data_IF_941754598794
#
_entry.id   IF_941754598794
#
_cell.length_a   1.000
_cell.length_b   1.000
_cell.length_c   1.000
_cell.angle_alpha   90.00
_cell.angle_beta   90.00
_cell.angle_gamma   90.00
#
_symmetry.space_group_name_H-M   'P 1'
#
loop_
_entity.id
_entity.type
_entity.pdbx_description
1 polymer ?
#
# COMPACT_ATOMS: atom_id res chain seq x y z
N UNK A 1 -1.74 -37.64 -4.99
CA UNK A 1 -1.83 -38.67 -4.06
C UNK A 1 -3.31 -38.71 -3.63
N UNK A 2 -3.91 -39.75 -3.73
CA UNK A 2 -5.67 -40.06 -3.56
C UNK A 2 -6.17 -39.87 -1.90
N UNK A 3 -7.21 -38.32 -2.01
CA UNK A 3 -7.54 -38.05 -0.56
C UNK A 3 -8.33 -39.62 0.59
N UNK A 4 -8.28 -40.58 -0.41
CA UNK A 4 -8.46 -41.85 0.13
C UNK A 4 -7.11 -42.62 1.26
N UNK A 5 -6.22 -42.30 0.44
CA UNK A 5 -4.75 -43.02 0.85
C UNK A 5 -4.93 -42.38 2.20
N UNK A 6 -4.94 -41.03 1.84
CA UNK A 6 -4.31 -40.27 3.90
C UNK A 6 -5.14 -40.69 4.62
N UNK A 7 -6.79 -40.66 4.29
CA UNK A 7 -7.71 -41.08 5.38
C UNK A 7 -7.43 -41.99 5.89
N UNK A 8 -7.09 -43.34 5.11
CA UNK A 8 -7.05 -44.93 5.58
C UNK A 8 -5.57 -45.04 5.89
N UNK A 9 -4.30 -44.02 5.63
CA UNK A 9 -3.01 -44.00 6.81
C UNK A 9 -3.72 -43.09 7.98
N UNK A 10 -4.42 -42.50 7.64
CA UNK A 10 -4.91 -41.93 9.65
C UNK A 10 -5.30 -42.38 9.90
N UNK A 11 -6.53 -43.19 9.72
CA UNK A 11 -7.52 -44.92 10.54
C UNK A 11 -6.46 -45.73 11.04
N UNK A 12 -5.29 -46.01 10.38
CA UNK A 12 -4.16 -47.34 10.46
C UNK A 12 -3.41 -46.45 11.48
N UNK A 13 -3.31 -45.89 11.96
CA UNK A 13 -2.56 -45.15 12.32
C UNK A 13 -2.95 -44.69 13.86
N UNK A 14 -4.40 -44.53 13.64
CA UNK A 14 -5.83 -43.98 15.05
C UNK A 14 -5.54 -45.62 15.86
N UNK A 15 -5.73 -46.72 14.72
CA UNK A 15 -5.79 -48.10 15.06
C UNK A 15 -4.72 -48.48 15.76
N UNK A 16 -3.58 -48.30 15.99
CA UNK A 16 -2.40 -48.71 16.09
C UNK A 16 -1.83 -47.81 17.34
N UNK A 17 -2.58 -46.20 17.31
CA UNK A 17 -2.17 -45.75 18.74
C UNK A 17 -3.15 -46.37 19.53
N UNK A 18 -4.17 -46.38 19.56
CA UNK A 18 -5.22 -46.90 20.54
C UNK A 18 -5.03 -48.63 21.01
N UNK A 19 -4.48 -49.56 19.83
CA UNK A 19 -3.84 -50.68 20.35
C UNK A 19 -2.77 -50.67 21.25
N UNK A 20 -1.98 -49.84 20.94
CA UNK A 20 -0.90 -49.56 22.07
C UNK A 20 -1.28 -49.36 23.23
N UNK A 21 -2.34 -48.33 23.30
CA UNK A 21 -2.72 -47.74 24.14
C UNK A 21 -3.43 -48.31 25.25
N UNK A 22 -3.94 -49.51 24.81
CA UNK A 22 -4.57 -50.68 25.57
C UNK A 22 -3.75 -51.67 26.34
N UNK A 23 -2.23 -51.76 25.93
CA UNK A 23 -1.70 -52.54 26.77
C UNK A 23 -1.27 -51.91 28.30
N UNK A 24 -1.10 -53.09 29.02
CA UNK A 24 -0.43 -52.41 30.48
C UNK A 24 0.73 -51.29 30.31
N UNK A 25 1.58 -50.97 29.56
CA UNK A 25 2.62 -50.16 29.21
C UNK A 25 1.99 -49.06 28.95
N UNK A 26 0.88 -49.38 27.67
CA UNK A 26 0.36 -47.94 27.26
C UNK A 26 -0.95 -47.01 28.17
N UNK A 27 -1.35 -47.73 29.27
CA UNK A 27 -2.36 -47.24 30.07
C UNK A 27 -1.65 -46.45 31.03
N UNK A 28 -0.41 -47.14 31.40
CA UNK A 28 0.38 -46.48 32.39
C UNK A 28 1.00 -45.18 31.36
N UNK A 29 1.49 -45.03 30.70
CA UNK A 29 1.71 -43.94 29.91
C UNK A 29 0.30 -42.81 30.04
N UNK A 30 -0.20 -43.46 29.28
CA UNK A 30 -1.55 -42.06 29.06
C UNK A 30 -1.98 -41.92 30.61
N UNK A 31 -2.53 -42.32 31.74
CA UNK A 31 -1.99 -41.86 33.05
C UNK A 31 -1.18 -40.85 33.17
N UNK A 32 0.15 -41.56 33.51
CA UNK A 32 0.97 -40.52 33.00
C UNK A 32 0.89 -38.86 31.96
N UNK A 33 0.74 -39.09 31.26
CA UNK A 33 0.06 -38.28 30.41
C UNK A 33 -0.99 -37.07 30.83
N UNK A 34 -1.49 -37.91 31.63
CA UNK A 34 -2.91 -36.88 31.99
C UNK A 34 -2.36 -36.07 33.25
N UNK A 35 -1.60 -36.98 34.33
CA UNK A 35 -1.49 -36.35 35.30
C UNK A 35 -0.21 -34.81 34.42
N UNK A 36 0.15 -35.31 33.50
CA UNK A 36 1.39 -34.27 33.14
C UNK A 36 0.37 -32.90 32.36
N UNK A 37 -0.40 -33.62 31.86
CA UNK A 37 -1.24 -32.35 31.52
C UNK A 37 -2.34 -31.34 32.39
N UNK A 38 -2.55 -32.09 33.32
CA UNK A 38 -2.87 -31.88 34.57
C UNK A 38 -1.77 -30.77 35.55
N UNK A 39 -1.04 -31.32 35.66
CA UNK A 39 0.29 -30.49 36.03
C UNK A 39 0.46 -29.36 35.41
N UNK A 40 0.77 -29.41 34.33
CA UNK A 40 1.04 -28.28 33.17
C UNK A 40 -0.25 -27.52 33.34
N UNK A 41 -1.68 -27.88 32.91
CA UNK A 41 -2.33 -26.75 33.34
C UNK A 41 -2.30 -26.24 34.66
N UNK A 42 -1.99 -26.72 36.02
CA UNK A 42 -2.12 -25.99 37.07
C UNK A 42 -0.62 -24.92 37.18
N UNK A 43 0.32 -25.63 36.27
CA UNK A 43 1.24 -24.48 36.23
C UNK A 43 1.06 -23.43 35.42
N UNK A 44 0.58 -23.82 34.13
CA UNK A 44 0.31 -22.60 33.71
C UNK A 44 -1.01 -21.01 34.46
N UNK A 45 -2.11 -22.15 35.14
CA UNK A 45 -2.49 -20.89 35.81
C UNK A 45 -1.77 -20.31 36.70
N UNK A 46 -0.85 -20.77 37.03
CA UNK A 46 0.50 -20.52 38.54
C UNK A 46 0.81 -19.17 37.69
N UNK A 47 1.17 -19.30 36.45
CA UNK A 47 2.06 -18.76 36.03
C UNK A 47 1.29 -17.80 35.35
N UNK A 48 -0.01 -17.63 35.40
CA UNK A 48 -1.00 -16.56 34.44
C UNK A 48 -1.15 -15.39 35.66
N UNK A 49 -1.09 -16.08 36.85
CA UNK A 49 -1.41 -15.32 38.08
C UNK A 49 0.18 -14.30 38.50
N UNK A 50 1.27 -14.23 37.70
CA UNK A 50 2.21 -13.22 38.17
C UNK A 50 2.16 -12.11 37.20
N UNK A 51 2.69 -10.96 37.93
CA UNK A 51 2.52 -9.79 37.12
C UNK A 51 3.77 -9.63 36.05
N UNK A 52 3.01 -9.18 34.56
CA UNK A 52 3.73 -9.27 33.57
C UNK A 52 4.00 -7.65 32.91
N UNK A 53 4.58 -6.50 32.37
CA UNK A 53 4.92 -6.03 31.78
C UNK A 53 4.84 -6.15 30.30
N UNK A 54 3.78 -5.60 29.56
CA UNK A 54 3.43 -5.33 28.06
C UNK A 54 3.33 -4.47 27.63
N UNK A 55 4.03 -4.07 26.26
CA UNK A 55 3.69 -2.87 25.64
C UNK A 55 2.46 -3.43 24.50
N UNK A 56 1.38 -2.41 24.49
CA UNK A 56 0.56 -1.66 23.60
C UNK A 56 0.22 -0.40 22.37
N UNK A 57 0.21 -0.27 21.60
CA UNK A 57 0.24 0.17 20.67
C UNK A 57 -1.42 0.38 20.31
N UNK A 58 -1.99 1.90 21.18
CA UNK A 58 -3.09 1.84 20.55
C UNK A 58 -3.54 3.02 19.54
N UNK A 59 -4.86 3.03 19.24
CA UNK A 59 -4.67 3.75 17.94
C UNK A 59 -5.32 4.59 17.99
N UNK A 60 -5.10 5.80 17.80
CA UNK A 60 -6.20 7.09 18.45
C UNK A 60 -6.96 7.33 17.00
N UNK A 61 -8.59 7.29 17.59
CA UNK A 61 -9.56 8.30 16.49
C UNK A 61 -9.89 9.25 17.04
N UNK A 62 -10.27 9.90 16.09
CA UNK A 62 -10.45 11.42 16.31
C UNK A 62 -11.87 11.67 15.88
N UNK A 63 -12.87 11.77 16.57
CA UNK A 63 -14.40 12.14 16.25
C UNK A 63 -14.53 13.65 16.26
N UNK A 64 -15.94 14.01 15.98
CA UNK A 64 -16.39 15.24 15.94
C UNK A 64 -15.34 16.06 15.45
N UNK A 65 -14.95 16.03 13.96
CA UNK A 65 -13.92 16.67 13.48
C UNK A 65 -14.70 18.30 13.40
N UNK A 66 -14.49 19.43 13.14
CA UNK A 66 -15.18 20.40 12.68
C UNK A 66 -15.22 20.34 11.01
N UNK A 67 -16.49 20.39 10.26
CA UNK A 67 -16.00 20.41 8.50
C UNK A 67 -15.03 21.66 7.88
N UNK A 68 -14.99 22.24 8.59
CA UNK A 68 -13.97 23.42 8.12
C UNK A 68 -12.33 23.15 8.79
N UNK A 69 -11.97 22.25 9.43
CA UNK A 69 -10.86 21.34 9.81
C UNK A 69 -10.03 20.23 9.25
N UNK A 70 -8.98 20.16 8.84
CA UNK A 70 -8.56 19.37 7.87
C UNK A 70 -7.05 19.33 9.12
N UNK A 71 -6.74 17.55 9.43
CA UNK A 71 -5.33 17.03 9.71
C UNK A 71 -4.51 17.38 8.58
N UNK A 72 -3.24 18.16 8.60
CA UNK A 72 -2.07 17.88 8.10
C UNK A 72 -1.22 16.35 8.28
N UNK A 73 -1.29 15.76 9.39
CA UNK A 73 -1.02 14.68 9.69
C UNK A 73 -1.49 13.77 8.95
N UNK A 74 -0.63 12.87 8.01
CA UNK A 74 -1.02 11.77 6.99
C UNK A 74 -1.15 10.16 7.51
N UNK A 75 -0.91 10.32 8.97
CA UNK A 75 -0.95 8.59 9.50
C UNK A 75 -1.80 8.94 11.02
N UNK A 76 -3.01 8.28 10.98
CA UNK A 76 -3.64 8.35 12.52
C UNK A 76 -2.49 8.00 13.52
N UNK A 77 -2.93 8.95 14.96
CA UNK A 77 -1.48 9.21 15.92
C UNK A 77 -2.01 7.91 16.34
N UNK A 78 -0.65 7.37 17.10
CA UNK A 78 -0.39 6.24 17.83
C UNK A 78 0.14 6.48 19.17
N UNK A 79 -0.29 5.95 20.23
CA UNK A 79 0.00 6.04 21.32
C UNK A 79 0.85 4.53 22.25
N UNK A 80 2.24 4.41 22.85
CA UNK A 80 2.15 3.00 22.88
C UNK A 80 2.27 3.77 24.66
N UNK A 81 1.98 2.45 25.01
CA UNK A 81 1.06 2.28 26.89
C UNK A 81 2.16 0.75 26.76
N UNK A 82 3.38 0.90 28.06
CA UNK A 82 3.72 -0.12 28.71
C UNK A 82 2.36 -0.27 29.94
N UNK A 83 1.89 -1.25 29.86
CA UNK A 83 0.93 -1.62 31.15
C UNK A 83 1.43 -3.07 32.02
N UNK A 84 1.49 -3.24 33.05
CA UNK A 84 1.92 -3.80 34.29
C UNK A 84 0.61 -4.47 35.04
N UNK A 85 0.35 -5.83 34.71
CA UNK A 85 -0.88 -6.80 34.99
C UNK A 85 -0.48 -7.82 35.20
N UNK A 86 -1.51 -8.52 35.81
CA UNK A 86 -1.65 -9.92 35.25
C UNK A 86 -1.61 -10.68 34.24
N UNK A 87 -1.02 -11.54 34.21
CA UNK A 87 -1.03 -12.13 32.95
C UNK A 87 -2.49 -12.48 32.43
N UNK A 88 -3.66 -13.15 33.11
CA UNK A 88 -4.55 -13.32 32.75
C UNK A 88 -5.39 -12.05 32.23
N UNK A 89 -5.29 -11.04 32.92
CA UNK A 89 -5.83 -9.99 32.33
C UNK A 89 -5.17 -9.15 31.27
N UNK A 90 -4.13 -9.21 30.62
CA UNK A 90 -3.60 -9.10 29.66
C UNK A 90 -3.93 -9.95 28.32
N UNK A 91 -4.07 -11.17 28.21
CA UNK A 91 -4.59 -12.18 27.62
C UNK A 91 -5.95 -11.12 26.90
N UNK A 92 -6.66 -11.00 27.88
CA UNK A 92 -7.84 -10.25 27.33
C UNK A 92 -8.08 -9.34 26.07
N UNK A 93 -6.59 -8.49 26.53
CA UNK A 93 -6.34 -7.32 25.09
C UNK A 93 -5.38 -7.99 24.19
N UNK A 94 -4.93 -9.25 24.30
CA UNK A 94 -4.29 -9.95 23.37
C UNK A 94 -5.20 -10.83 21.70
N UNK A 95 -6.09 -11.38 22.54
CA UNK A 95 -7.47 -12.02 21.74
C UNK A 95 -8.46 -11.60 21.51
N UNK A 96 -8.68 -10.17 22.25
CA UNK A 96 -9.52 -9.54 21.76
C UNK A 96 -9.01 -8.52 20.91
N UNK A 97 -9.97 -7.75 20.21
CA UNK A 97 -9.68 -6.26 19.43
C UNK A 97 -8.70 -5.47 20.82
N UNK A 98 -8.00 -4.61 20.37
CA UNK A 98 -7.13 -3.65 20.96
C UNK A 98 -7.56 -2.78 21.46
N UNK A 99 -7.35 -1.75 22.25
CA UNK A 99 -8.16 -0.96 22.26
C UNK A 99 -7.81 0.65 21.89
N UNK A 100 -9.00 1.08 21.18
CA UNK A 100 -8.68 2.45 21.07
C UNK A 100 -9.03 3.25 21.48
N UNK A 101 -8.38 4.53 21.15
CA UNK A 101 -8.45 5.67 22.31
C UNK A 101 -9.64 6.37 21.25
N UNK A 102 -10.73 6.96 21.68
CA UNK A 102 -11.35 7.55 21.27
C UNK A 102 -11.44 8.83 21.60
N UNK A 103 -11.08 9.92 20.93
CA UNK A 103 -10.99 11.72 21.26
C UNK A 103 -11.84 12.02 20.87
N UNK A 104 -12.46 13.26 20.94
CA UNK A 104 -13.28 14.59 20.69
C UNK A 104 -12.21 15.46 20.14
N UNK A 105 -12.65 16.18 19.19
CA UNK A 105 -12.08 17.68 19.17
C UNK A 105 -11.94 18.46 20.14
N UNK A 106 -12.91 18.82 21.18
CA UNK A 106 -13.62 19.57 22.23
C UNK A 106 -12.13 18.93 23.60
N UNK A 107 -11.45 17.94 23.03
CA UNK A 107 -10.45 17.44 24.36
C UNK A 107 -9.44 17.62 24.05
N UNK A 108 -8.45 18.29 22.95
CA UNK A 108 -7.33 18.65 22.67
C UNK A 108 -7.50 20.30 23.36
N UNK A 109 -6.11 21.11 23.84
CA UNK A 109 -5.85 22.10 23.61
C UNK A 109 -4.91 22.67 22.37
N UNK A 110 -6.16 23.97 21.71
CA UNK A 110 -5.84 24.65 20.49
C UNK A 110 -4.54 25.43 20.73
N UNK A 111 -3.15 25.49 20.29
CA UNK A 111 -1.92 26.23 20.55
C UNK A 111 -2.09 26.79 19.47
N UNK A 112 -1.96 27.98 19.44
CA UNK A 112 -1.93 28.87 17.78
C UNK A 112 -3.12 28.56 17.32
N UNK A 113 -2.58 28.75 15.91
CA UNK A 113 -3.39 28.63 14.80
C UNK A 113 -3.51 27.75 13.97
N UNK A 114 -2.63 26.38 14.14
CA UNK A 114 -2.25 25.49 13.11
C UNK A 114 -2.23 24.10 14.18
N UNK A 115 -2.14 24.20 15.35
CA UNK A 115 -1.87 23.05 16.08
C UNK A 115 -3.04 22.92 17.38
N UNK A 116 -3.15 21.64 17.57
CA UNK A 116 -4.14 21.15 18.59
C UNK A 116 -3.09 19.79 19.62
N UNK A 117 -3.02 19.93 20.93
CA UNK A 117 -2.37 19.22 21.67
C UNK A 117 -3.11 18.71 22.63
N UNK A 118 -2.99 17.29 22.69
CA UNK A 118 -3.48 16.67 24.31
C UNK A 118 -2.27 16.48 25.05
N UNK A 119 -2.62 16.93 26.33
CA UNK A 119 -1.41 17.00 27.19
C UNK A 119 -1.57 15.51 28.03
N UNK A 120 -0.42 15.56 28.48
CA UNK A 120 0.16 14.38 29.32
C UNK A 120 -0.71 13.71 30.43
N UNK A 121 -1.21 14.75 31.33
CA UNK A 121 -2.10 14.09 31.97
C UNK A 121 -3.42 13.46 31.65
N UNK A 122 -4.33 14.57 31.01
CA UNK A 122 -5.53 14.27 30.50
C UNK A 122 -5.35 12.78 29.57
N UNK A 123 -4.23 12.76 28.43
CA UNK A 123 -3.83 11.60 27.94
C UNK A 123 -4.04 10.16 28.91
N UNK A 124 -3.25 10.59 29.97
CA UNK A 124 -3.21 9.41 31.12
C UNK A 124 -4.08 8.89 31.53
N UNK A 125 -4.94 9.97 32.16
CA UNK A 125 -6.40 9.48 32.76
C UNK A 125 -7.07 8.71 31.42
N UNK A 126 -7.41 8.89 30.28
CA UNK A 126 -8.31 8.67 29.03
C UNK A 126 -8.02 7.63 29.13
N UNK A 127 -6.39 7.01 28.64
CA UNK A 127 -5.78 5.86 28.70
C UNK A 127 -5.98 4.72 29.62
N UNK A 128 -6.22 5.61 30.96
CA UNK A 128 -6.38 4.53 32.33
C UNK A 128 -8.00 3.78 32.21
N UNK A 129 -8.67 4.98 31.61
CA UNK A 129 -10.46 4.39 31.50
C UNK A 129 -10.42 2.98 30.53
N UNK A 130 -9.27 3.03 29.79
CA UNK A 130 -9.42 1.95 28.71
C UNK A 130 -8.82 0.41 29.13
N UNK A 131 -8.03 0.95 30.44
CA UNK A 131 -7.98 -0.66 30.77
C UNK A 131 -8.56 -1.32 32.43
N UNK A 132 -8.42 -2.16 32.40
CA UNK A 132 -9.32 -2.45 33.62
C UNK A 132 -8.11 -1.75 34.99
N UNK A 133 -9.42 -1.78 36.27
CA UNK A 133 -9.25 -0.76 37.47
C UNK A 133 -7.44 -1.32 38.04
N UNK A 134 -7.37 -2.71 37.98
CA UNK A 134 -6.17 -3.66 38.13
C UNK A 134 -5.00 -3.26 37.53
N UNK A 135 -5.18 -2.63 36.11
CA UNK A 135 -4.01 -2.56 35.67
C UNK A 135 -2.71 -1.30 35.49
N UNK A 136 -2.02 -1.22 35.95
CA UNK A 136 -1.05 0.14 36.16
C UNK A 136 -0.14 0.58 34.90
N UNK A 137 -0.70 1.79 34.65
CA UNK A 137 0.02 2.54 33.74
C UNK A 137 1.68 2.88 33.91
N UNK A 138 2.77 1.69 33.43
CA UNK A 138 3.75 1.93 33.43
C UNK A 138 4.36 3.11 32.78
N UNK A 139 4.26 3.32 32.00
CA UNK A 139 4.95 4.07 30.71
C UNK A 139 4.03 4.39 29.30
N UNK A 140 3.91 5.69 29.08
CA UNK A 140 3.14 6.19 27.84
C UNK A 140 4.56 7.05 26.77
N UNK A 141 4.15 6.85 25.95
CA UNK A 141 5.08 7.58 24.62
C UNK A 141 4.45 7.70 23.27
N UNK A 142 3.69 8.91 22.70
CA UNK A 142 4.49 10.04 23.17
C UNK A 142 4.02 10.77 24.66
N UNK A 143 4.90 11.53 25.35
CA UNK A 143 4.28 12.07 26.50
C UNK A 143 2.99 13.56 26.29
N UNK A 144 2.91 13.80 24.96
CA UNK A 144 1.99 14.40 24.67
C UNK A 144 1.54 14.28 23.28
N UNK A 145 0.25 14.41 22.84
CA UNK A 145 0.00 14.42 21.53
C UNK A 145 -0.24 15.75 20.73
N UNK A 146 1.02 16.04 19.83
CA UNK A 146 0.58 16.90 18.70
C UNK A 146 0.52 17.07 17.54
N UNK A 147 -0.80 17.62 17.16
CA UNK A 147 -1.76 17.64 15.92
C UNK A 147 -1.64 18.70 15.16
N UNK A 148 -1.37 18.73 13.70
CA UNK A 148 -1.06 19.92 13.22
C UNK A 148 -2.43 20.02 12.29
N UNK A 149 -3.20 20.92 12.44
CA UNK A 149 -4.66 21.04 11.67
C UNK A 149 -4.43 22.09 10.83
N UNK A 150 -5.86 22.36 9.71
CA UNK A 150 -5.68 23.98 8.74
C UNK A 150 -7.08 24.14 8.83
N UNK A 151 -7.52 25.30 9.09
CA UNK A 151 -8.95 25.66 8.78
C UNK A 151 -8.42 26.55 7.19
N UNK A 152 -7.45 26.96 6.39
CA UNK A 152 -7.38 27.30 5.49
C UNK A 152 -8.01 26.55 4.02
N UNK A 153 -8.75 27.40 3.02
CA UNK A 153 -9.09 26.24 2.16
C UNK A 153 -7.90 25.53 1.10
N UNK A 154 -8.45 24.53 0.87
CA UNK A 154 -7.50 23.85 -0.24
C UNK A 154 -7.16 24.29 -1.24
N UNK A 155 -5.77 24.56 -2.54
CA UNK A 155 -5.28 24.59 -3.54
C UNK A 155 -5.58 23.26 -4.25
N UNK A 156 -6.13 23.07 -5.80
CA UNK A 156 -6.05 22.48 -6.60
C UNK A 156 -4.85 22.93 -7.44
N UNK A 157 -4.07 21.52 -7.44
CA UNK A 157 -2.94 21.44 -7.65
C UNK A 157 -2.61 20.48 -9.16
N UNK A 158 -2.17 20.47 -10.26
CA UNK A 158 -2.05 19.46 -10.64
C UNK A 158 -1.03 18.31 -10.50
N UNK A 159 -1.08 17.03 -10.46
CA UNK A 159 -0.46 16.31 -10.55
C UNK A 159 0.95 15.76 -11.65
N UNK A 160 2.09 15.94 -11.21
CA UNK A 160 3.31 15.77 -11.97
C UNK A 160 3.85 14.97 -12.04
N UNK A 161 3.57 13.83 -12.74
CA UNK A 161 4.45 12.40 -12.67
C UNK A 161 5.43 12.31 -12.97
N UNK A 162 6.33 11.45 -12.28
CA UNK A 162 8.07 11.23 -12.37
C UNK A 162 8.22 9.94 -12.48
N UNK A 163 8.05 9.18 -13.80
CA UNK A 163 8.17 7.71 -14.32
C UNK A 163 9.81 7.71 -15.11
N UNK A 164 10.12 6.39 -15.45
CA UNK A 164 11.08 6.52 -16.49
C UNK A 164 10.66 4.76 -16.67
N UNK A 165 10.37 4.79 -17.65
CA UNK A 165 9.36 3.65 -18.26
C UNK A 165 9.98 2.89 -19.47
N UNK A 166 10.25 1.57 -19.57
CA UNK A 166 10.58 1.44 -21.32
C UNK A 166 9.56 -0.40 -21.50
N UNK A 167 9.34 -0.27 -22.43
CA UNK A 167 8.71 -1.10 -22.96
C UNK A 167 9.59 -2.30 -23.36
N UNK A 168 9.29 -3.60 -23.13
CA UNK A 168 9.67 -4.43 -23.81
C UNK A 168 10.27 -4.53 -25.46
N UNK A 169 11.18 -5.96 -25.66
CA UNK A 169 11.33 -5.65 -27.38
C UNK A 169 10.19 -6.16 -27.88
N UNK A 170 10.03 -5.45 -28.83
CA UNK A 170 8.81 -5.91 -29.99
C UNK A 170 7.49 -5.19 -29.04
N UNK A 171 7.37 -4.17 -28.37
CA UNK A 171 6.60 -3.56 -27.55
C UNK A 171 6.73 -1.97 -27.93
N UNK A 172 5.67 -1.35 -27.30
CA UNK A 172 5.60 0.45 -27.44
C UNK A 172 4.74 0.53 -26.33
N UNK A 173 5.16 1.96 -25.87
CA UNK A 173 4.62 2.75 -25.29
C UNK A 173 3.72 3.52 -26.60
N UNK A 174 2.01 3.44 -26.46
CA UNK A 174 1.56 3.69 -27.80
C UNK A 174 0.17 4.35 -27.13
N UNK A 175 0.24 6.08 -27.12
CA UNK A 175 -1.08 6.31 -26.35
C UNK A 175 -0.32 6.96 -25.20
N UNK A 176 -1.06 8.35 -24.83
CA UNK A 176 -0.84 9.18 -23.50
C UNK A 176 -0.67 8.43 -21.84
N UNK A 177 0.37 8.67 -21.76
CA UNK A 177 0.33 8.31 -19.88
C UNK A 177 -0.97 9.25 -19.47
N UNK A 178 -2.12 8.22 -18.64
CA UNK A 178 -2.96 9.36 -17.66
C UNK A 178 -2.81 9.23 -16.39
N UNK A 179 -3.30 9.99 -15.75
CA UNK A 179 -2.88 9.94 -14.07
C UNK A 179 -4.48 10.48 -13.53
N UNK A 180 -4.82 9.59 -13.00
CA UNK A 180 -6.26 9.52 -11.88
C UNK A 180 -6.41 9.47 -10.97
N UNK A 181 -6.50 10.83 -9.96
CA UNK A 181 -7.00 12.11 -10.34
C UNK A 181 -5.66 12.96 -11.05
N UNK A 182 -6.18 13.45 -12.17
CA UNK A 182 -4.73 14.75 -12.97
C UNK A 182 -4.40 15.55 -11.90
N UNK A 183 -5.71 16.29 -10.66
CA UNK A 183 -4.74 17.01 -9.57
C UNK A 183 -5.44 16.88 -8.34
N UNK A 184 -4.71 17.32 -7.75
CA UNK A 184 -4.83 16.68 -5.81
C UNK A 184 -5.36 18.25 -5.23
N UNK A 185 -6.17 18.35 -4.08
CA UNK A 185 -6.54 19.16 -3.23
C UNK A 185 -4.83 19.47 -2.21
N UNK A 186 -4.52 20.06 -2.38
CA UNK A 186 -3.38 21.01 -1.02
C UNK A 186 -3.62 21.40 -0.15
N UNK A 187 -3.53 21.03 1.22
CA UNK A 187 -3.76 21.41 2.30
C UNK A 187 -2.75 22.12 3.28
N UNK A 188 -2.67 23.22 3.76
CA UNK A 188 -1.56 23.89 4.45
C UNK A 188 -2.09 25.06 5.34
N UNK A 189 -1.42 25.06 6.52
CA UNK A 189 -1.27 25.89 7.67
C UNK A 189 -1.08 27.31 6.95
N UNK A 190 0.03 27.39 6.50
CA UNK A 190 0.93 28.54 6.47
C UNK A 190 0.56 29.35 4.75
N UNK A 191 -0.42 29.01 4.31
CA UNK A 191 -0.30 28.88 2.61
C UNK A 191 0.23 28.40 1.58
N UNK A 192 0.06 27.98 0.76
CA UNK A 192 0.97 27.60 -0.43
C UNK A 192 1.97 27.98 -1.03
N UNK A 193 3.09 28.56 -0.71
CA UNK A 193 4.15 29.07 -1.82
C UNK A 193 3.50 29.18 -3.12
N UNK A 194 3.55 30.53 -3.99
CA UNK A 194 3.57 30.30 -5.15
C UNK A 194 4.49 29.79 -6.20
N UNK A 195 5.22 29.70 -5.84
CA UNK A 195 6.54 28.47 -6.10
C UNK A 195 5.94 26.90 -6.57
N UNK A 196 4.97 27.15 -5.86
CA UNK A 196 4.09 25.15 -5.78
C UNK A 196 3.62 25.29 -6.45
N UNK A 197 3.54 24.80 -8.05
CA UNK A 197 2.69 24.83 -9.13
C UNK A 197 2.02 23.66 -9.50
N UNK A 198 2.70 22.58 -8.86
CA UNK A 198 2.41 21.01 -8.79
C UNK A 198 3.10 20.45 -8.19
N UNK A 199 2.09 19.32 -8.20
CA UNK A 199 2.30 17.83 -6.78
C UNK A 199 3.37 17.00 -7.77
N UNK A 200 4.54 16.62 -7.55
CA UNK A 200 5.18 15.32 -7.96
C UNK A 200 4.76 13.89 -7.26
N UNK A 201 4.74 12.99 -7.87
CA UNK A 201 5.07 11.16 -7.42
C UNK A 201 6.18 10.98 -7.00
N UNK A 202 6.03 10.19 -6.18
CA UNK A 202 6.97 8.95 -6.25
C UNK A 202 7.53 9.21 -7.32
N UNK A 203 9.07 8.31 -7.55
CA UNK A 203 9.71 7.84 -8.58
C UNK A 203 9.64 5.99 -8.89
N UNK A 204 9.05 6.21 -10.41
CA UNK A 204 8.89 4.41 -10.60
C UNK A 204 9.67 4.26 -12.11
N UNK A 205 10.61 3.64 -11.75
CA UNK A 205 11.50 2.98 -13.10
C UNK A 205 11.35 1.86 -13.25
N UNK A 206 10.63 0.99 -14.28
CA UNK A 206 9.81 0.12 -14.61
C UNK A 206 10.36 -0.32 -16.14
N UNK A 207 11.36 -1.61 -16.49
CA UNK A 207 11.51 -2.09 -17.48
C UNK A 207 10.96 -3.22 -18.20
N UNK A 208 10.99 -3.32 -19.50
CA UNK A 208 10.79 -4.41 -20.13
C UNK A 208 9.13 -4.82 -19.82
N UNK A 209 8.25 -3.48 -20.00
CA UNK A 209 6.61 -3.34 -19.81
C UNK A 209 6.07 -4.61 -21.54
N UNK A 210 5.28 -4.94 -21.43
CA UNK A 210 4.93 -6.25 -22.24
C UNK A 210 3.26 -5.87 -22.53
N UNK A 211 2.73 -5.10 -21.45
CA UNK A 211 0.83 -4.92 -21.43
C UNK A 211 0.57 -3.60 -20.83
N UNK A 212 -0.30 -2.96 -21.18
CA UNK A 212 -0.66 -2.04 -20.35
C UNK A 212 -0.57 -2.06 -18.94
N UNK A 213 -0.03 -1.24 -18.26
CA UNK A 213 0.22 -1.59 -16.92
C UNK A 213 -0.34 -0.18 -16.29
N UNK A 214 -0.91 -0.16 -14.79
CA UNK A 214 -1.14 0.37 -13.77
C UNK A 214 -0.83 0.63 -12.76
N UNK A 215 -0.05 2.04 -12.24
CA UNK A 215 0.42 1.82 -11.38
C UNK A 215 -0.04 2.80 -10.07
N UNK A 216 -0.31 2.65 -8.85
CA UNK A 216 -0.29 3.15 -7.91
C UNK A 216 0.69 3.82 -6.68
N UNK A 217 0.95 5.40 -7.17
CA UNK A 217 1.42 5.91 -6.89
C UNK A 217 1.23 6.84 -5.84
N UNK A 218 2.26 7.11 -4.35
CA UNK A 218 2.07 8.52 -3.29
C UNK A 218 2.24 9.50 -4.25
N UNK A 219 1.69 11.06 -3.62
CA UNK A 219 2.36 11.96 -4.05
C UNK A 219 3.00 12.31 -3.03
N UNK A 220 3.78 13.10 -3.44
CA UNK A 220 4.62 14.38 -2.39
C UNK A 220 4.16 15.22 -2.28
N UNK A 221 4.15 15.67 -0.81
CA UNK A 221 3.53 16.84 -1.30
C UNK A 221 4.39 17.82 0.06
N UNK A 222 4.66 18.72 -0.24
CA UNK A 222 6.05 20.03 0.04
C UNK A 222 5.36 19.93 1.71
N UNK A 223 6.95 19.85 2.72
CA UNK A 223 6.58 19.94 4.21
C UNK A 223 5.56 20.75 4.74
N UNK A 224 4.72 20.25 5.67
CA UNK A 224 3.65 20.92 5.93
C UNK A 224 2.52 21.31 5.65
N UNK A 225 2.21 20.53 3.88
CA UNK A 225 1.19 20.36 3.35
C UNK A 225 0.64 18.65 3.38
N UNK A 226 -0.65 18.76 3.35
CA UNK A 226 -1.54 17.42 3.42
C UNK A 226 -2.20 17.47 1.58
N UNK A 227 -1.94 16.37 0.93
CA UNK A 227 -2.39 16.02 -0.27
C UNK A 227 -3.43 15.40 -0.32
N UNK A 228 -4.79 15.39 -0.97
CA UNK A 228 -5.70 14.93 -1.18
C UNK A 228 -6.41 14.64 -2.66
N UNK A 229 -6.23 13.37 -3.18
CA UNK A 229 -5.87 12.12 -2.21
C UNK A 229 -4.59 11.79 -2.32
N UNK A 230 -3.75 11.03 -1.58
CA UNK A 230 -2.41 10.83 -1.39
C UNK A 230 -1.96 10.11 -1.93
N UNK A 231 -3.03 9.70 -3.04
CA UNK A 231 -2.23 8.55 -4.38
C UNK A 231 -3.13 8.69 -5.76
N UNK A 232 -2.53 8.57 -6.72
CA UNK A 232 -3.29 8.70 -8.03
C UNK A 232 -2.37 6.83 -8.69
N UNK A 233 -3.60 7.00 -9.50
CA UNK A 233 -3.80 6.28 -10.78
C UNK A 233 -2.81 6.24 -11.80
N UNK A 234 -1.74 5.45 -12.33
CA UNK A 234 -0.88 6.06 -13.83
C UNK A 234 -0.96 4.86 -14.21
N UNK A 235 -1.67 4.60 -15.47
CA UNK A 235 -1.56 3.94 -16.65
C UNK A 235 -0.60 4.18 -17.91
N UNK A 236 0.01 3.28 -18.07
CA UNK A 236 1.08 3.62 -18.95
C UNK A 236 0.33 2.27 -20.02
N UNK A 237 0.05 3.03 -21.40
CA UNK A 237 -0.46 2.20 -22.39
C UNK A 237 0.43 1.42 -23.09
N UNK A 238 0.97 0.08 -23.15
CA UNK A 238 2.24 -0.65 -23.73
C UNK A 238 1.04 -1.55 -24.86
N UNK A 239 1.69 -1.62 -26.12
CA UNK A 239 0.75 -2.31 -27.43
C UNK A 239 2.20 -3.45 -27.69
N UNK A 240 1.59 -4.19 -28.43
CA UNK A 240 2.51 -5.18 -29.72
C UNK A 240 3.00 -4.57 -30.96
N UNK A 241 3.97 -4.27 -31.33
CA UNK A 241 4.24 -4.00 -31.95
C UNK A 241 3.98 -5.45 -33.77
N UNK A 242 3.15 -4.42 -34.34
CA UNK A 242 3.17 -5.65 -35.47
C UNK A 242 3.52 -5.04 -36.82
N UNK A 243 4.10 -6.21 -37.67
CA UNK A 243 5.01 -6.49 -38.63
C UNK A 243 3.46 -5.72 -40.15
N UNK A 244 3.51 -4.84 -41.02
CA UNK A 244 2.86 -5.02 -41.89
C UNK A 244 3.69 -4.41 -43.30
N UNK A 245 3.33 -5.37 -44.60
CA UNK A 245 4.40 -5.26 -45.57
C UNK A 245 3.25 -4.10 -46.62
N UNK A 246 3.81 -3.09 -47.47
CA UNK A 246 3.04 -2.22 -48.11
C UNK A 246 4.01 -2.34 -49.30
N UNK A 247 3.42 -2.59 -50.71
CA UNK A 247 3.98 -2.77 -51.88
C UNK A 247 4.44 -0.90 -52.13
N UNK A 248 5.06 -0.16 -52.39
CA UNK A 248 5.45 1.39 -52.82
C UNK A 248 5.71 1.73 -54.04
N UNK A 249 6.01 2.22 -54.40
CA UNK A 249 6.54 2.99 -55.49
C UNK A 249 7.51 3.48 -55.21
N UNK A 250 8.98 3.50 -55.77
CA UNK A 250 10.21 4.05 -55.95
C UNK A 250 9.99 5.29 -56.26
N UNK A 251 10.35 6.46 -55.97
CA UNK A 251 10.41 7.72 -56.19
C UNK A 251 12.16 8.03 -56.24
N UNK A 252 12.24 8.98 -57.40
CA UNK A 252 13.42 9.54 -57.56
C UNK A 252 13.86 11.07 -56.39
N UNK A 253 14.87 11.05 -56.47
CA UNK A 253 14.75 12.35 -55.94
C UNK A 253 16.73 12.61 -56.21
N UNK A 254 17.08 14.14 -56.12
CA UNK A 254 18.89 14.69 -56.70
C UNK A 254 18.66 14.26 -58.04
N UNK A 255 17.52 14.39 -58.95
CA UNK A 255 18.04 13.98 -60.44
C UNK A 255 18.99 15.13 -61.06
N UNK A 256 19.78 15.01 -61.83
CA UNK A 256 20.21 15.87 -62.31
C UNK A 256 19.71 16.78 -63.56
N UNK A 257 19.24 17.82 -63.95
CA UNK A 257 18.19 18.32 -65.02
C UNK A 257 18.13 17.81 -66.73
N UNK A 258 19.26 17.27 -66.97
CA UNK A 258 19.33 16.71 -68.31
C UNK A 258 19.22 15.10 -68.23
N UNK A 259 18.91 14.79 -66.80
CA UNK A 259 18.87 12.77 -66.85
C UNK A 259 17.47 12.90 -66.42
N UNK A 260 16.35 11.57 -67.06
CA UNK A 260 15.21 11.08 -66.16
C UNK A 260 15.91 9.54 -65.45
N UNK A 261 15.89 9.34 -64.45
CA UNK A 261 16.29 8.05 -63.58
C UNK A 261 14.74 7.43 -63.48
N UNK A 262 15.14 6.32 -64.16
CA UNK A 262 14.14 5.00 -64.01
C UNK A 262 14.48 3.95 -63.06
N UNK A 263 14.01 4.12 -62.17
CA UNK A 263 14.77 3.11 -61.16
C UNK A 263 13.79 1.52 -61.64
N UNK A 264 14.70 0.39 -61.25
CA UNK A 264 14.31 -0.44 -61.20
C UNK A 264 14.82 -1.74 -60.47
N UNK A 265 14.22 -2.37 -59.74
CA UNK A 265 12.06 -2.64 -59.69
C UNK A 265 11.67 -0.82 -60.12
N UNK A 266 10.76 -0.40 -60.02
CA UNK A 266 9.77 0.44 -59.72
C UNK A 266 8.83 0.29 -59.02
N UNK A 267 8.77 -0.72 -58.15
CA UNK A 267 8.88 -1.22 -56.76
C UNK A 267 8.42 -1.74 -55.59
N UNK A 268 9.02 -1.59 -54.73
CA UNK A 268 9.54 -2.31 -53.31
C UNK A 268 8.80 -2.76 -52.28
N UNK A 269 8.64 -3.40 -51.85
CA UNK A 269 8.07 -4.15 -50.47
C UNK A 269 8.37 -3.86 -49.59
N UNK A 270 8.13 -2.83 -48.54
CA UNK A 270 8.43 -1.75 -47.44
C UNK A 270 7.65 -2.86 -46.40
N UNK A 271 8.35 -3.51 -45.49
CA UNK A 271 8.17 -3.72 -43.87
C UNK A 271 8.12 -2.99 -42.84
N UNK A 272 7.24 -2.38 -42.12
CA UNK A 272 7.30 -1.74 -41.03
C UNK A 272 6.65 -2.06 -39.50
N UNK A 273 7.31 -1.31 -38.72
CA UNK A 273 6.55 -2.22 -37.14
C UNK A 273 5.24 -1.07 -36.67
N UNK A 274 4.50 -1.00 -36.33
CA UNK A 274 3.08 -0.60 -36.34
C UNK A 274 2.80 -0.83 -34.72
N UNK A 275 1.77 -0.21 -33.88
CA UNK A 275 1.29 -0.51 -32.60
C UNK A 275 -0.20 -1.34 -33.24
N UNK A 276 -0.20 -2.07 -32.64
CA UNK A 276 -1.46 -3.65 -33.03
C UNK A 276 -2.77 -2.65 -32.93
N UNK A 277 -3.14 -1.32 -31.99
CA UNK A 277 -4.33 -0.38 -32.58
C UNK A 277 -4.06 0.28 -33.89
N UNK A 278 -2.93 0.72 -34.07
CA UNK A 278 -2.98 1.28 -35.14
C UNK A 278 -3.01 0.68 -36.79
N UNK A 279 -3.11 -0.67 -36.58
CA UNK A 279 -3.07 -1.51 -37.96
C UNK A 279 -4.01 -1.30 -38.63
N UNK A 280 -5.66 -1.34 -38.33
CA UNK A 280 -6.61 -1.33 -38.94
C UNK A 280 -6.71 0.04 -39.60
N UNK A 281 -6.17 1.23 -39.01
CA UNK A 281 -6.76 2.24 -39.20
C UNK A 281 -5.26 3.66 -39.97
N UNK A 282 -4.49 2.49 -39.86
CA UNK A 282 -3.05 2.94 -40.65
C UNK A 282 -3.28 3.46 -41.97
N UNK A 283 -3.38 4.48 -42.40
CA UNK A 283 -3.21 5.28 -43.59
C UNK A 283 -1.79 5.42 -44.43
N UNK A 284 -0.65 5.44 -43.32
CA UNK A 284 0.60 5.66 -43.59
C UNK A 284 0.97 4.92 -45.12
N UNK A 285 1.22 5.70 -45.68
CA UNK A 285 2.39 4.84 -46.88
C UNK A 285 3.52 5.38 -47.04
N UNK A 286 4.90 4.55 -46.54
CA UNK A 286 6.34 4.93 -46.68
C UNK A 286 6.18 5.37 -48.11
N UNK A 287 7.25 6.63 -47.76
CA UNK A 287 8.02 6.76 -49.48
C UNK A 287 8.78 6.36 -48.98
N UNK A 288 9.55 5.41 -50.61
CA UNK A 288 10.98 5.17 -50.62
C UNK A 288 11.53 6.16 -51.83
N UNK A 289 12.70 6.56 -51.62
CA UNK A 289 13.36 7.36 -52.92
C UNK A 289 14.75 6.49 -52.72
N UNK A 290 15.15 6.88 -54.28
CA UNK A 290 16.69 6.27 -54.61
C UNK A 290 17.64 7.77 -55.05
N UNK A 291 18.71 8.10 -53.77
CA UNK A 291 19.25 9.42 -54.47
C UNK A 291 20.07 8.86 -55.11
#
# INVERSE_FOLDING_TARGET
MNKNEIFSHIERSKAKLLAKASTRQGKNLLTFLVFLVVAAFFWFLMALNDEVEKDYTIEVVINDMPEDITLLSDVAPTIGVTVKDHGRSLLRYDWGNPPKLKLDFSDFELVGKDRMVLREQKMKSMIRDLFNSSTQIAYVKPDSLNIWYTSMPAETLPVRINIDVQASPQHIIYGSITVEPDSVMLFSAQGIPSSVVSIATEEIAARGLSDTTVYELSVIPPKGTRAIPQKVKITVPVEPLISKKVNTKLSTTNVPANYNLLPFPSYVDVTYLLPMSAYANNSFTPVVYVD
#
